data_IF_094736569231
#
_entry.id   IF_094736569231
#
_cell.length_a   1.000
_cell.length_b   1.000
_cell.length_c   1.000
_cell.angle_alpha   90.00
_cell.angle_beta   90.00
_cell.angle_gamma   90.00
#
_symmetry.space_group_name_H-M   'P 1'
#
loop_
_entity.id
_entity.type
_entity.pdbx_description
1 polymer ?
#
# COMPACT_ATOMS: atom_id res chain seq x y z
N UNK A 1 -11.31 -63.68 -21.24
CA UNK A 1 -10.56 -63.31 -20.16
C UNK A 1 -10.65 -61.96 -20.27
N UNK A 2 -11.35 -60.67 -19.48
CA UNK A 2 -11.68 -59.50 -20.11
C UNK A 2 -10.94 -58.47 -20.01
N UNK A 3 -11.40 -57.58 -20.95
CA UNK A 3 -10.55 -56.15 -21.16
C UNK A 3 -11.36 -55.34 -20.24
N UNK A 4 -10.66 -54.45 -19.47
CA UNK A 4 -10.60 -53.77 -18.41
C UNK A 4 -10.63 -52.19 -19.02
N UNK A 5 -11.61 -51.64 -19.15
CA UNK A 5 -11.69 -50.14 -19.57
C UNK A 5 -11.97 -49.40 -17.80
N UNK A 6 -10.64 -48.68 -17.66
CA UNK A 6 -10.38 -47.68 -16.84
C UNK A 6 -11.12 -46.41 -17.40
N UNK A 7 -12.77 -45.99 -16.89
CA UNK A 7 -13.62 -45.01 -16.83
C UNK A 7 -12.46 -44.16 -16.08
N UNK A 8 -11.86 -43.04 -16.47
CA UNK A 8 -11.65 -41.43 -16.36
C UNK A 8 -12.66 -41.25 -15.65
N UNK A 9 -12.71 -41.19 -14.01
CA UNK A 9 -13.80 -40.32 -13.28
C UNK A 9 -13.61 -39.19 -13.75
N UNK A 10 -14.74 -38.22 -13.67
CA UNK A 10 -14.59 -36.30 -13.39
C UNK A 10 -14.49 -36.26 -11.85
N UNK A 11 -13.39 -36.23 -11.37
CA UNK A 11 -12.87 -35.78 -10.09
C UNK A 11 -13.60 -34.64 -10.26
N UNK A 12 -14.97 -34.72 -9.23
CA UNK A 12 -15.69 -33.45 -8.80
C UNK A 12 -13.97 -32.80 -7.94
N UNK A 13 -13.98 -31.27 -8.38
CA UNK A 13 -13.29 -30.48 -7.47
C UNK A 13 -14.16 -30.23 -6.36
N UNK A 14 -12.99 -30.81 -5.25
CA UNK A 14 -13.51 -30.46 -3.52
C UNK A 14 -13.37 -29.27 -3.52
N UNK A 15 -14.80 -28.81 -3.11
CA UNK A 15 -14.98 -27.58 -2.48
C UNK A 15 -14.42 -26.67 -2.13
N UNK A 16 -14.37 -25.07 -2.73
CA UNK A 16 -13.94 -24.13 -2.60
C UNK A 16 -14.71 -23.28 -1.30
N UNK A 17 -15.48 -24.05 -0.81
CA UNK A 17 -16.16 -23.48 1.01
C UNK A 17 -15.04 -23.21 1.91
N UNK A 18 -14.86 -21.75 1.50
CA UNK A 18 -14.24 -21.04 2.88
C UNK A 18 -13.35 -19.90 2.13
N UNK A 19 -12.94 -19.97 1.09
CA UNK A 19 -12.57 -18.47 0.77
C UNK A 19 -12.12 -17.80 -0.44
N UNK A 20 -13.86 -17.93 -0.90
CA UNK A 20 -14.47 -16.89 -1.38
C UNK A 20 -15.16 -15.73 -0.36
N UNK A 21 -14.45 -15.02 0.52
CA UNK A 21 -14.87 -14.22 1.17
C UNK A 21 -16.15 -12.77 0.55
N UNK A 22 -15.56 -12.28 -0.45
CA UNK A 22 -16.36 -11.70 -0.97
C UNK A 22 -17.71 -11.85 -1.22
N UNK A 23 -17.71 -13.45 -2.47
CA UNK A 23 -18.85 -13.98 -2.63
C UNK A 23 -20.10 -14.41 -1.19
N UNK A 24 -18.92 -14.16 -0.37
CA UNK A 24 -19.91 -14.85 1.12
C UNK A 24 -20.78 -13.55 1.83
N UNK A 25 -20.47 -12.66 1.59
CA UNK A 25 -20.89 -11.08 1.98
C UNK A 25 -22.42 -11.48 1.84
N UNK A 26 -22.94 -11.27 3.26
CA UNK A 26 -24.10 -11.10 3.24
C UNK A 26 -24.70 -9.42 3.02
N UNK A 27 -23.97 -8.25 3.73
CA UNK A 27 -24.49 -7.11 3.58
C UNK A 27 -24.45 -6.45 2.58
N UNK A 28 -25.48 -6.17 1.99
CA UNK A 28 -25.71 -5.76 0.64
C UNK A 28 -24.92 -4.22 0.76
N UNK A 29 -24.43 -3.19 1.75
CA UNK A 29 -23.49 -2.09 2.30
C UNK A 29 -22.03 -2.71 2.25
N UNK A 30 -21.68 -4.06 2.15
CA UNK A 30 -20.39 -3.93 1.76
C UNK A 30 -19.59 -4.06 0.69
N UNK A 31 -18.35 -3.35 0.52
CA UNK A 31 -17.51 -3.09 -0.71
C UNK A 31 -15.99 -4.55 -0.38
N UNK A 32 -15.85 -4.79 -1.15
CA UNK A 32 -14.77 -6.16 -1.28
C UNK A 32 -13.55 -5.42 -2.73
N UNK A 33 -12.71 -5.63 -2.40
CA UNK A 33 -11.30 -5.47 -3.19
C UNK A 33 -10.24 -6.29 -2.80
N UNK A 34 -10.01 -7.33 -4.36
CA UNK A 34 -9.27 -7.88 -4.56
C UNK A 34 -8.14 -7.08 -5.47
N UNK A 35 -6.79 -7.56 -4.81
CA UNK A 35 -5.48 -7.39 -5.71
C UNK A 35 -4.58 -8.40 -5.92
N UNK A 36 -3.99 -8.09 -7.41
CA UNK A 36 -3.71 -9.61 -7.63
C UNK A 36 -2.38 -9.02 -8.82
N UNK A 37 -0.95 -9.44 -9.05
CA UNK A 37 -0.44 -9.40 -9.89
C UNK A 37 -0.28 -10.94 -10.32
N UNK A 38 -1.40 -10.83 -11.62
CA UNK A 38 -1.05 -12.57 -12.14
C UNK A 38 0.02 -12.66 -13.07
N UNK A 39 1.16 -11.94 -12.69
CA UNK A 39 2.48 -12.64 -13.68
C UNK A 39 2.50 -12.55 -15.21
N UNK A 40 2.47 -11.70 -16.33
CA UNK A 40 2.11 -11.81 -17.66
C UNK A 40 2.92 -13.09 -18.25
N UNK A 41 2.06 -13.28 -18.78
CA UNK A 41 2.95 -15.02 -19.78
C UNK A 41 4.53 -14.88 -20.11
N UNK A 42 4.62 -12.83 -20.55
CA UNK A 42 6.16 -13.08 -21.30
C UNK A 42 7.05 -12.83 -20.10
N UNK A 43 6.59 -12.90 -19.33
CA UNK A 43 7.81 -13.03 -17.92
C UNK A 43 7.92 -14.34 -17.10
N UNK A 44 6.79 -15.18 -17.37
CA UNK A 44 6.55 -16.28 -17.02
C UNK A 44 7.79 -17.62 -17.71
N UNK A 45 8.59 -17.88 -16.67
CA UNK A 45 9.44 -18.88 -17.51
C UNK A 45 9.35 -20.06 -17.21
N UNK A 46 9.32 -21.10 -17.91
CA UNK A 46 9.32 -22.16 -18.27
C UNK A 46 9.87 -23.21 -17.81
N UNK A 47 11.24 -22.93 -18.07
CA UNK A 47 12.39 -23.66 -17.71
C UNK A 47 13.03 -22.31 -16.24
N UNK A 48 14.04 -23.22 -15.62
CA UNK A 48 14.82 -22.65 -14.41
C UNK A 48 16.52 -22.22 -15.46
N UNK A 49 16.78 -23.34 -16.07
CA UNK A 49 18.16 -23.22 -16.85
C UNK A 49 17.93 -22.60 -17.77
N UNK A 50 16.93 -22.51 -18.55
CA UNK A 50 16.56 -21.94 -20.25
C UNK A 50 15.50 -20.99 -19.78
N UNK A 51 16.68 -19.63 -19.49
CA UNK A 51 15.69 -18.04 -19.39
C UNK A 51 14.82 -17.56 -20.69
N UNK A 52 15.15 -18.25 -21.79
CA UNK A 52 14.81 -17.54 -22.90
C UNK A 52 13.06 -18.10 -23.12
N UNK A 53 13.16 -19.19 -22.91
CA UNK A 53 11.68 -19.80 -22.80
C UNK A 53 10.02 -19.16 -22.27
N UNK A 54 9.32 -18.85 -22.62
CA UNK A 54 8.12 -18.39 -22.10
C UNK A 54 6.93 -19.03 -22.31
N UNK A 55 5.97 -18.93 -21.10
CA UNK A 55 4.76 -19.34 -21.04
C UNK A 55 3.83 -18.48 -22.27
N UNK A 56 4.16 -17.45 -22.74
CA UNK A 56 3.96 -16.57 -24.26
C UNK A 56 3.79 -17.38 -24.94
N UNK A 57 4.84 -18.08 -25.63
CA UNK A 57 5.53 -19.20 -26.29
C UNK A 57 4.41 -20.16 -26.69
N UNK A 58 3.58 -20.79 -25.86
CA UNK A 58 2.98 -22.02 -25.46
C UNK A 58 1.48 -21.53 -24.99
N UNK A 59 0.62 -21.26 -26.54
CA UNK A 59 -0.89 -20.90 -25.94
C UNK A 59 -1.62 -21.48 -24.88
N UNK A 60 -1.48 -22.88 -25.12
CA UNK A 60 -2.42 -23.70 -24.18
C UNK A 60 -1.94 -23.36 -22.51
N UNK A 61 -0.92 -23.21 -22.31
CA UNK A 61 -0.45 -22.80 -21.20
C UNK A 61 -0.56 -21.74 -20.56
N UNK A 62 -0.07 -20.63 -21.40
CA UNK A 62 -0.92 -19.50 -20.89
C UNK A 62 -2.45 -19.18 -20.71
N UNK A 63 -3.50 -19.63 -21.75
CA UNK A 63 -4.62 -19.54 -21.78
C UNK A 63 -5.50 -20.48 -20.61
N UNK A 64 -4.90 -21.63 -20.20
CA UNK A 64 -5.17 -22.52 -19.33
C UNK A 64 -5.15 -21.84 -17.98
N UNK A 65 -4.08 -21.23 -17.24
CA UNK A 65 -3.77 -20.60 -16.41
C UNK A 65 -4.59 -19.08 -16.34
N UNK A 66 -4.50 -18.56 -17.35
CA UNK A 66 -5.59 -16.94 -17.22
C UNK A 66 -6.90 -17.62 -17.27
N UNK A 67 -7.22 -18.38 -17.94
CA UNK A 67 -9.06 -19.34 -17.88
C UNK A 67 -8.94 -19.80 -15.91
N UNK A 68 -8.17 -20.18 -15.58
CA UNK A 68 -8.28 -20.46 -13.56
C UNK A 68 -8.10 -19.39 -13.01
N UNK A 69 -7.18 -18.22 -13.41
CA UNK A 69 -7.47 -16.87 -12.93
C UNK A 69 -8.48 -16.14 -12.76
N UNK A 70 -9.21 -16.28 -14.08
CA UNK A 70 -10.52 -15.36 -14.21
C UNK A 70 -11.62 -16.54 -13.93
N UNK A 71 -11.58 -17.82 -13.35
CA UNK A 71 -12.54 -18.52 -13.10
C UNK A 71 -12.87 -18.83 -11.75
N UNK A 72 -11.83 -18.08 -10.80
CA UNK A 72 -11.43 -17.75 -9.32
C UNK A 72 -11.43 -16.33 -9.17
N UNK A 73 -11.38 -15.42 -10.12
CA UNK A 73 -11.99 -13.73 -9.83
C UNK A 73 -13.54 -14.00 -9.55
N UNK A 74 -14.23 -14.77 -10.81
CA UNK A 74 -15.17 -14.46 -10.94
C UNK A 74 -16.03 -15.49 -9.58
N UNK A 75 -15.72 -16.58 -9.20
CA UNK A 75 -15.89 -16.79 -8.25
C UNK A 75 -15.98 -15.98 -6.97
N UNK A 76 -14.87 -15.38 -6.38
CA UNK A 76 -14.66 -14.47 -5.85
C UNK A 76 -15.66 -13.28 -5.67
N UNK A 77 -15.95 -12.56 -7.05
CA UNK A 77 -16.87 -11.84 -7.28
C UNK A 77 -16.72 -10.61 -6.33
N UNK A 78 -15.50 -10.00 -6.29
CA UNK A 78 -15.16 -8.99 -5.49
C UNK A 78 -15.60 -7.44 -6.05
N UNK A 79 -16.50 -6.51 -5.57
CA UNK A 79 -16.76 -5.28 -6.15
C UNK A 79 -15.65 -4.55 -6.74
N UNK A 80 -14.39 -4.63 -6.64
CA UNK A 80 -12.96 -4.01 -7.22
C UNK A 80 -12.09 -5.33 -7.37
N UNK A 81 -11.84 -5.25 -8.68
CA UNK A 81 -10.62 -6.24 -9.08
C UNK A 81 -9.29 -5.18 -9.61
N UNK A 82 -8.13 -5.64 -8.73
CA UNK A 82 -6.89 -4.55 -9.43
C UNK A 82 -6.21 -5.56 -9.51
N UNK A 83 -5.61 -5.67 -10.74
CA UNK A 83 -4.66 -6.48 -11.46
C UNK A 83 -3.23 -5.81 -11.85
N UNK A 84 -2.20 -6.22 -11.78
CA UNK A 84 -0.99 -6.21 -12.08
C UNK A 84 -0.51 -6.83 -12.95
N UNK A 85 0.68 -6.65 -13.74
CA UNK A 85 1.27 -7.27 -14.65
C UNK A 85 0.20 -8.02 -16.01
N UNK A 86 -1.29 -7.75 -16.09
CA UNK A 86 -1.82 -7.71 -16.92
C UNK A 86 -1.59 -7.59 -18.59
N UNK A 87 -1.51 -8.82 -19.35
CA UNK A 87 -0.98 -8.85 -20.80
C UNK A 87 -1.64 -8.16 -21.87
N UNK A 88 -1.33 -6.90 -21.81
CA UNK A 88 -2.43 -5.81 -22.36
C UNK A 88 -2.03 -5.86 -23.85
N UNK A 89 -0.60 -6.26 -24.18
CA UNK A 89 0.11 -6.34 -25.87
C UNK A 89 -0.86 -7.76 -26.09
N UNK A 90 -1.33 -8.68 -25.62
CA UNK A 90 -2.15 -9.80 -26.31
C UNK A 90 -3.94 -9.57 -26.28
N UNK A 91 -3.78 -9.85 -27.42
CA UNK A 91 -5.50 -8.96 -27.87
C UNK A 91 -6.21 -10.20 -27.33
N UNK A 92 -5.86 -11.60 -27.93
CA UNK A 92 -6.85 -12.75 -27.07
C UNK A 92 -6.67 -12.96 -25.75
N UNK A 93 -5.89 -12.83 -24.93
CA UNK A 93 -5.89 -12.51 -23.44
C UNK A 93 -6.81 -11.55 -22.89
N UNK A 94 -6.90 -9.95 -23.60
CA UNK A 94 -7.78 -8.86 -23.08
C UNK A 94 -8.74 -9.49 -23.64
N UNK A 95 -9.36 -9.44 -25.03
CA UNK A 95 -10.66 -10.09 -25.32
C UNK A 95 -11.61 -11.13 -24.06
N UNK A 96 -10.66 -11.91 -23.60
CA UNK A 96 -11.08 -13.04 -23.06
C UNK A 96 -11.23 -12.42 -21.41
N UNK A 97 -11.02 -11.56 -20.94
CA UNK A 97 -10.89 -10.88 -19.67
C UNK A 97 -11.98 -9.90 -19.72
N UNK A 98 -11.93 -9.11 -20.69
CA UNK A 98 -13.17 -7.94 -21.52
C UNK A 98 -14.31 -8.84 -21.36
N UNK A 99 -14.80 -9.66 -22.04
CA UNK A 99 -15.38 -10.52 -22.59
C UNK A 99 -16.35 -11.07 -21.31
N UNK A 100 -15.71 -12.02 -20.34
CA UNK A 100 -16.17 -12.56 -19.19
C UNK A 100 -16.18 -11.73 -17.93
N UNK A 101 -15.32 -10.92 -17.85
CA UNK A 101 -15.53 -9.62 -16.66
C UNK A 101 -16.95 -9.03 -17.24
N UNK A 102 -16.89 -8.55 -18.10
CA UNK A 102 -18.55 -7.80 -18.95
C UNK A 102 -19.67 -8.85 -19.06
N UNK A 103 -19.49 -10.09 -19.50
CA UNK A 103 -20.68 -10.83 -18.77
C UNK A 103 -21.19 -11.00 -17.52
N UNK A 104 -20.17 -10.66 -16.44
CA UNK A 104 -20.20 -10.88 -14.99
C UNK A 104 -20.43 -9.52 -14.77
N UNK A 105 -20.85 -8.83 -15.18
CA UNK A 105 -21.26 -7.04 -14.89
C UNK A 105 -20.39 -5.58 -14.27
N UNK A 106 -18.98 -6.36 -14.85
CA UNK A 106 -18.05 -5.57 -14.51
C UNK A 106 -17.51 -4.61 -15.46
N UNK A 107 -17.56 -2.82 -15.21
CA UNK A 107 -16.60 -2.29 -16.40
C UNK A 107 -15.09 -2.00 -15.74
N UNK A 108 -14.68 -2.47 -17.18
CA UNK A 108 -13.03 -2.33 -16.92
C UNK A 108 -12.31 -1.69 -17.69
N UNK A 109 -10.83 -1.13 -17.28
CA UNK A 109 -10.14 -0.17 -17.56
C UNK A 109 -8.88 -1.15 -17.56
N UNK A 110 -7.93 -0.70 -18.16
CA UNK A 110 -6.71 -0.96 -18.67
C UNK A 110 -5.91 -0.15 -18.81
N UNK A 111 -4.35 -0.02 -18.72
CA UNK A 111 -3.42 0.76 -19.22
C UNK A 111 -2.17 0.22 -19.15
N UNK A 112 -1.65 0.25 -20.25
CA UNK A 112 -0.35 -0.25 -20.35
C UNK A 112 0.80 0.32 -20.13
N UNK A 113 1.79 0.26 -19.61
CA UNK A 113 3.18 0.73 -19.63
C UNK A 113 3.49 1.48 -20.46
N UNK A 114 4.44 2.74 -20.15
CA UNK A 114 4.93 3.32 -20.81
C UNK A 114 6.13 2.80 -22.36
N UNK A 115 6.70 2.06 -21.46
CA UNK A 115 7.76 1.62 -22.78
C UNK A 115 7.90 0.06 -23.03
N UNK A 116 6.40 0.26 -23.44
CA UNK A 116 5.82 -0.74 -24.10
C UNK A 116 6.28 -2.37 -24.06
N UNK A 117 6.01 -2.71 -22.91
CA UNK A 117 7.35 -4.11 -22.47
C UNK A 117 5.81 -5.26 -22.59
N UNK A 118 4.84 -4.80 -23.08
CA UNK A 118 3.62 -5.37 -23.20
C UNK A 118 2.71 -5.68 -22.05
N UNK A 119 2.96 -6.09 -21.05
CA UNK A 119 2.16 -5.94 -19.79
C UNK A 119 1.47 -4.26 -18.96
N UNK A 120 0.72 -4.62 -18.11
CA UNK A 120 0.24 -3.45 -17.55
C UNK A 120 -0.69 -3.46 -16.32
N UNK A 121 -1.88 -2.95 -16.18
CA UNK A 121 -2.87 -2.98 -15.01
C UNK A 121 -4.05 -2.79 -15.80
N UNK A 122 -5.07 -4.23 -14.90
CA UNK A 122 -6.57 -3.80 -15.26
C UNK A 122 -7.40 -3.85 -14.23
N UNK A 123 -8.16 -2.15 -14.00
CA UNK A 123 -9.23 -2.04 -12.78
C UNK A 123 -10.24 -2.37 -13.47
N UNK A 124 -11.12 -3.46 -12.79
CA UNK A 124 -12.85 -3.87 -12.57
C UNK A 124 -13.54 -3.44 -11.71
N UNK A 125 -14.40 -2.77 -11.88
CA UNK A 125 -15.44 -2.77 -10.96
C UNK A 125 -16.51 -2.68 -11.44
N UNK A 126 -17.64 -3.49 -10.24
CA UNK A 126 -18.95 -4.50 -10.16
C UNK A 126 -19.70 -3.14 -10.56
N UNK A 127 -20.88 -3.62 -11.56
CA UNK A 127 -21.67 -1.77 -11.80
C UNK A 127 -23.10 -1.95 -10.75
N UNK A 128 -23.05 -3.06 -10.21
CA UNK A 128 -24.19 -3.24 -9.35
C UNK A 128 -23.86 -2.64 -7.85
N UNK A 129 -22.46 -2.10 -7.51
CA UNK A 129 -22.01 -1.41 -6.62
C UNK A 129 -21.19 0.02 -6.73
N UNK A 130 -21.00 0.07 -8.20
CA UNK A 130 -20.57 1.01 -8.11
C UNK A 130 -20.85 2.05 -9.62
N UNK A 131 -21.01 3.23 -9.26
CA UNK A 131 -21.68 4.24 -10.48
C UNK A 131 -19.52 4.61 -10.60
N UNK A 132 -19.00 4.55 -11.97
CA UNK A 132 -18.17 5.62 -12.36
C UNK A 132 -18.00 6.86 -12.55
N UNK A 133 -17.53 7.89 -11.63
CA UNK A 133 -17.85 9.51 -12.21
C UNK A 133 -16.45 9.59 -12.67
N UNK A 134 -15.30 9.37 -12.52
CA UNK A 134 -14.07 9.25 -13.16
C UNK A 134 -13.24 8.44 -13.44
N UNK A 135 -12.04 8.25 -14.53
CA UNK A 135 -10.81 7.58 -14.82
C UNK A 135 -9.81 8.38 -15.12
N UNK A 136 -8.90 8.50 -14.53
CA UNK A 136 -7.28 9.26 -14.80
C UNK A 136 -6.54 8.21 -15.29
N UNK A 137 -5.55 8.18 -16.05
CA UNK A 137 -4.42 7.58 -16.04
C UNK A 137 -3.38 8.12 -15.77
N UNK A 138 -2.45 7.76 -14.99
CA UNK A 138 -1.12 8.54 -14.45
C UNK A 138 0.23 7.45 -15.49
N UNK A 139 0.91 8.85 -15.82
CA UNK A 139 2.37 7.68 -16.25
C UNK A 139 3.13 8.22 -15.77
N UNK A 140 4.45 7.40 -15.35
CA UNK A 140 5.60 7.85 -14.53
C UNK A 140 6.69 7.70 -16.30
N UNK A 141 6.17 8.73 -16.34
CA UNK A 141 7.42 8.69 -18.34
C UNK A 141 8.40 9.43 -18.00
N UNK A 142 8.92 9.83 -16.33
CA UNK A 142 10.11 10.43 -16.30
C UNK A 142 10.56 9.51 -15.47
N UNK A 143 10.33 8.67 -14.42
CA UNK A 143 11.17 7.66 -14.09
C UNK A 143 10.22 6.25 -13.53
N UNK A 144 11.20 5.27 -14.14
CA UNK A 144 10.79 3.56 -13.89
C UNK A 144 10.03 3.47 -15.05
N UNK A 145 9.44 4.10 -15.60
CA UNK A 145 8.25 3.64 -17.18
C UNK A 145 6.87 2.86 -16.45
N UNK A 146 6.69 3.45 -14.92
CA UNK A 146 5.34 2.75 -14.47
C UNK A 146 4.46 3.75 -14.69
N UNK A 147 2.74 2.97 -14.15
CA UNK A 147 1.95 3.59 -14.28
C UNK A 147 1.24 3.28 -12.83
N UNK A 148 -0.33 4.22 -12.94
CA UNK A 148 -1.25 4.04 -11.88
C UNK A 148 -2.57 4.30 -12.97
N UNK A 149 -3.68 3.93 -12.37
CA UNK A 149 -4.97 4.15 -12.52
C UNK A 149 -5.13 4.82 -11.18
N UNK A 150 -6.35 5.85 -11.54
CA UNK A 150 -6.93 6.37 -9.98
C UNK A 150 -8.81 6.48 -11.39
N UNK A 151 -9.51 5.53 -10.23
CA UNK A 151 -11.01 5.62 -10.34
C UNK A 151 -11.68 6.53 -9.57
N UNK A 152 -12.17 7.07 -9.89
CA UNK A 152 -13.27 8.32 -8.36
C UNK A 152 -14.57 7.43 -9.20
N UNK A 153 -15.34 6.86 -7.86
CA UNK A 153 -16.61 5.98 -8.20
C UNK A 153 -17.80 6.46 -7.22
N UNK A 154 -18.63 6.15 -7.25
CA UNK A 154 -19.81 6.58 -6.20
C UNK A 154 -20.71 4.91 -5.90
N UNK A 155 -20.89 4.96 -4.69
CA UNK A 155 -21.68 3.49 -4.35
C UNK A 155 -22.58 3.87 -4.10
N UNK A 156 -23.43 2.55 -4.60
CA UNK A 156 -24.68 1.95 -5.24
C UNK A 156 -25.35 1.81 -4.08
N UNK A 157 -26.09 2.80 -3.02
CA UNK A 157 -27.08 2.51 -1.86
C UNK A 157 -28.16 1.63 -2.02
N UNK A 158 -27.91 0.39 -1.10
CA UNK A 158 -29.23 -0.31 -1.29
C UNK A 158 -30.51 0.91 -1.20
N UNK A 159 -31.56 0.64 -1.42
CA UNK A 159 -32.83 1.00 -1.77
C UNK A 159 -33.20 1.69 0.07
N UNK A 160 -32.77 0.65 0.80
CA UNK A 160 -33.38 0.22 2.17
C UNK A 160 -32.53 1.44 3.08
N UNK A 161 -31.21 2.04 2.25
CA UNK A 161 -30.25 2.89 3.04
C UNK A 161 -30.60 4.18 2.65
N UNK A 162 -31.59 4.36 1.72
CA UNK A 162 -31.74 5.98 1.43
C UNK A 162 -32.10 6.75 2.07
N UNK A 163 -32.08 6.81 3.44
CA UNK A 163 -32.58 7.61 4.76
C UNK A 163 -31.88 9.07 4.62
N UNK A 164 -30.27 8.23 4.45
CA UNK A 164 -29.27 9.81 4.07
C UNK A 164 -28.84 10.24 2.67
N UNK A 165 -29.54 11.27 2.25
CA UNK A 165 -28.82 12.25 1.11
C UNK A 165 -27.61 12.04 0.80
N UNK A 166 -26.41 11.30 1.91
CA UNK A 166 -25.17 11.39 1.37
C UNK A 166 -25.20 10.54 0.50
N UNK A 167 -24.41 11.07 -0.52
CA UNK A 167 -23.35 10.35 -1.61
C UNK A 167 -21.99 9.42 -1.14
N UNK A 168 -21.89 8.29 -1.38
CA UNK A 168 -20.35 7.83 -0.55
C UNK A 168 -19.20 7.48 -2.22
N UNK A 169 -18.92 8.38 -2.00
CA UNK A 169 -17.68 8.58 -3.27
C UNK A 169 -16.30 8.27 -2.34
N UNK A 170 -15.23 7.06 -3.40
CA UNK A 170 -14.17 6.71 -3.14
C UNK A 170 -13.32 6.94 -4.29
N UNK A 171 -11.97 6.82 -3.85
CA UNK A 171 -10.99 6.75 -4.45
C UNK A 171 -10.27 5.72 -4.87
N UNK A 172 -10.15 5.23 -5.66
CA UNK A 172 -9.54 3.66 -6.07
C UNK A 172 -7.96 3.79 -7.28
N UNK A 173 -6.86 3.56 -6.84
CA UNK A 173 -5.73 3.41 -7.08
C UNK A 173 -5.37 2.32 -7.43
N UNK A 174 -5.08 1.66 -8.59
CA UNK A 174 -4.00 0.65 -8.74
C UNK A 174 -2.90 0.73 -9.35
N UNK A 175 -1.71 0.21 -9.14
CA UNK A 175 -0.58 0.25 -9.51
C UNK A 175 0.40 -0.86 -9.21
N UNK A 176 1.76 -0.71 -9.87
CA UNK A 176 2.64 -2.14 -9.82
C UNK A 176 3.82 -1.23 -9.96
N UNK A 177 4.65 -0.73 -8.75
CA UNK A 177 5.83 -0.21 -8.44
C UNK A 177 6.94 -0.73 -9.09
N UNK A 178 8.02 0.15 -9.10
CA UNK A 178 9.42 -0.60 -10.13
C UNK A 178 10.34 -1.55 -8.78
N UNK A 179 10.56 -2.94 -9.54
CA UNK A 179 10.69 -4.11 -8.98
C UNK A 179 12.05 -3.99 -8.33
N UNK A 180 12.26 -4.45 -6.94
CA UNK A 180 13.64 -3.96 -6.82
C UNK A 180 14.91 -4.76 -6.77
N UNK A 181 15.43 -4.71 -8.30
CA UNK A 181 17.11 -5.31 -8.59
C UNK A 181 17.63 -5.02 -7.84
N UNK A 182 18.09 -3.65 -7.44
CA UNK A 182 19.33 -3.01 -6.26
C UNK A 182 18.92 -2.47 -5.15
N UNK A 183 19.37 -1.86 -4.64
CA UNK A 183 18.82 -0.88 -2.99
C UNK A 183 18.98 0.32 -3.67
N UNK A 184 19.41 0.84 -4.92
CA UNK A 184 18.85 2.26 -5.79
C UNK A 184 18.08 2.68 -6.20
N UNK A 185 17.51 1.78 -6.44
CA UNK A 185 15.72 1.82 -7.10
C UNK A 185 14.64 1.92 -5.93
N UNK A 186 15.24 2.33 -4.40
CA UNK A 186 14.28 2.37 -3.18
C UNK A 186 13.81 4.00 -3.82
N UNK A 187 14.77 4.92 -3.51
CA UNK A 187 14.24 6.38 -4.11
C UNK A 187 13.20 6.30 -5.10
N UNK A 188 13.47 6.00 -6.48
CA UNK A 188 12.60 5.59 -7.29
C UNK A 188 11.44 5.31 -7.15
N UNK A 189 11.22 4.21 -6.04
CA UNK A 189 9.49 3.41 -5.97
C UNK A 189 8.89 5.13 -4.84
N UNK A 190 9.54 5.44 -4.10
CA UNK A 190 9.50 6.67 -3.09
C UNK A 190 9.09 7.78 -3.95
N UNK A 191 9.38 7.99 -5.04
CA UNK A 191 9.11 9.33 -6.11
C UNK A 191 7.80 8.57 -6.64
N UNK A 192 7.54 7.38 -7.35
CA UNK A 192 6.84 7.09 -7.45
C UNK A 192 5.44 7.31 -7.00
N UNK A 193 5.39 6.72 -5.26
CA UNK A 193 4.42 6.83 -4.38
C UNK A 193 4.28 8.22 -4.24
N UNK A 194 5.16 8.91 -4.11
CA UNK A 194 4.97 10.83 -3.63
C UNK A 194 4.12 11.09 -5.09
N UNK A 195 4.53 10.86 -5.92
CA UNK A 195 3.73 11.45 -7.15
C UNK A 195 2.35 10.95 -7.36
N UNK A 196 2.17 9.41 -7.09
CA UNK A 196 0.91 9.01 -7.06
C UNK A 196 -0.25 9.97 -6.07
N UNK A 197 0.41 10.26 -4.67
CA UNK A 197 -0.25 11.10 -3.76
C UNK A 197 -0.42 12.30 -4.00
N UNK A 198 0.84 12.99 -4.77
CA UNK A 198 0.13 14.19 -5.61
C UNK A 198 -0.74 14.39 -6.52
N UNK A 199 -1.03 13.40 -7.03
CA UNK A 199 -2.17 12.88 -8.40
C UNK A 199 -2.92 12.84 -7.40
N UNK A 200 -3.53 12.16 -6.17
CA UNK A 200 -4.67 12.37 -5.93
C UNK A 200 -4.97 12.94 -4.89
N UNK A 201 -3.84 14.66 -3.94
CA UNK A 201 -4.16 15.30 -3.82
C UNK A 201 -4.72 16.68 -4.95
N UNK A 202 -4.27 16.73 -5.92
CA UNK A 202 -4.27 17.50 -7.21
C UNK A 202 -5.96 17.22 -7.86
N UNK A 203 -6.32 15.62 -7.82
CA UNK A 203 -7.40 15.04 -8.13
C UNK A 203 -8.94 16.08 -7.57
N UNK A 204 -8.66 15.77 -6.42
CA UNK A 204 -9.63 16.36 -5.18
C UNK A 204 -9.37 17.67 -4.95
N UNK A 205 -8.30 18.72 -4.75
CA UNK A 205 -8.45 20.02 -5.02
C UNK A 205 -9.07 20.37 -6.44
N UNK A 206 -8.73 19.88 -7.29
CA UNK A 206 -9.62 20.23 -9.32
C UNK A 206 -10.68 20.03 -9.26
N UNK A 207 -11.18 18.78 -8.43
CA UNK A 207 -12.64 18.21 -8.40
C UNK A 207 -13.37 19.16 -7.25
N UNK A 208 -13.03 19.96 -6.68
CA UNK A 208 -13.30 20.28 -5.38
C UNK A 208 -13.94 19.26 -4.74
N UNK A 209 -13.67 18.22 -4.18
CA UNK A 209 -13.98 17.29 -3.46
C UNK A 209 -13.76 17.72 -1.87
N UNK A 210 -14.73 17.39 -1.17
CA UNK A 210 -14.16 16.72 0.60
C UNK A 210 -13.63 15.71 0.64
N UNK A 211 -12.25 15.56 1.66
CA UNK A 211 -11.58 14.57 1.39
C UNK A 211 -12.68 12.96 1.48
N UNK A 212 -11.95 12.48 0.28
CA UNK A 212 -12.67 11.32 0.35
C UNK A 212 -11.98 10.15 0.85
N UNK A 213 -12.75 8.62 1.22
CA UNK A 213 -11.35 7.38 1.57
C UNK A 213 -11.21 7.39 -0.02
N UNK A 214 -10.00 6.89 0.26
CA UNK A 214 -8.86 6.22 -0.43
C UNK A 214 -8.54 4.84 -0.72
N UNK A 215 -8.23 3.93 -1.68
CA UNK A 215 -8.09 2.92 -1.96
C UNK A 215 -6.44 2.32 -2.62
N UNK A 216 -5.42 2.48 -2.23
CA UNK A 216 -3.81 1.74 -3.05
C UNK A 216 -3.62 0.51 -3.17
N UNK A 217 -4.17 0.13 -4.36
CA UNK A 217 -4.07 -1.32 -4.50
C UNK A 217 -2.83 -1.88 -5.07
N UNK A 218 -2.47 -2.84 -5.29
CA UNK A 218 -1.03 -3.66 -5.64
C UNK A 218 -0.02 -3.75 -5.46
N UNK A 219 1.13 -4.26 -6.34
CA UNK A 219 2.32 -5.02 -5.83
C UNK A 219 2.87 -3.75 -4.98
N UNK A 220 3.48 -3.12 -4.31
CA UNK A 220 4.66 -2.07 -4.31
C UNK A 220 6.10 -2.66 -4.70
N UNK A 221 6.02 -3.81 -4.29
CA UNK A 221 7.51 -3.97 -4.67
C UNK A 221 8.57 -3.75 -3.46
N UNK A 222 7.47 -3.57 -2.23
CA UNK A 222 8.31 -3.10 -0.65
C UNK A 222 7.44 -3.86 0.43
N UNK A 223 8.39 -4.42 1.13
CA UNK A 223 8.08 -5.36 2.33
C UNK A 223 7.61 -3.93 3.86
N UNK A 224 7.06 -4.45 4.47
CA UNK A 224 6.78 -3.38 5.75
C UNK A 224 7.89 -2.70 6.52
N UNK A 225 9.08 -3.65 6.51
CA UNK A 225 10.67 -2.89 6.73
C UNK A 225 11.16 -1.92 5.78
N UNK A 226 10.13 -1.20 4.53
CA UNK A 226 11.14 -0.79 3.77
C UNK A 226 10.40 0.62 3.52
N UNK A 227 11.19 1.42 2.74
CA UNK A 227 10.84 3.16 3.21
C UNK A 227 9.14 3.82 2.23
N UNK A 228 9.02 2.91 1.18
CA UNK A 228 7.74 2.98 1.15
C UNK A 228 6.68 2.80 2.00
N UNK A 229 6.48 1.70 2.57
CA UNK A 229 5.43 1.46 3.55
C UNK A 229 5.13 2.84 4.64
N UNK A 230 6.93 2.67 5.08
CA UNK A 230 6.86 4.04 6.32
C UNK A 230 6.80 5.08 5.52
N UNK A 231 6.79 5.39 4.62
CA UNK A 231 5.93 6.64 4.25
C UNK A 231 4.62 7.00 3.73
N UNK A 232 3.97 6.13 3.47
CA UNK A 232 2.35 5.54 3.73
C UNK A 232 1.99 5.44 4.82
N UNK A 233 2.87 5.06 5.79
CA UNK A 233 1.89 4.58 7.07
C UNK A 233 2.31 6.79 7.64
N UNK A 234 3.21 7.35 7.49
CA UNK A 234 3.51 8.40 7.62
C UNK A 234 2.49 9.32 7.58
N UNK A 235 1.74 8.82 5.90
CA UNK A 235 0.48 9.78 5.31
C UNK A 235 -0.68 9.53 6.07
N UNK A 236 -0.66 8.39 6.96
CA UNK A 236 -1.94 8.23 7.44
C UNK A 236 -2.86 6.49 6.70
N UNK A 237 -1.98 6.38 5.93
CA UNK A 237 -2.38 4.95 5.61
C UNK A 237 -2.11 3.55 6.47
N UNK A 238 -3.14 2.69 5.93
CA UNK A 238 -3.47 1.49 7.01
C UNK A 238 -3.38 0.37 6.20
N UNK A 239 -2.89 -0.31 6.03
CA UNK A 239 -2.84 -1.82 5.81
C UNK A 239 -3.90 -2.45 5.81
N UNK A 240 -4.65 -2.76 5.22
CA UNK A 240 -6.06 -3.50 5.20
C UNK A 240 -6.02 -4.89 5.91
N UNK A 241 -4.99 -5.60 5.43
CA UNK A 241 -4.66 -7.02 5.80
C UNK A 241 -4.25 -6.88 7.32
N UNK A 242 -3.60 -6.09 7.44
CA UNK A 242 -2.71 -5.71 9.16
C UNK A 242 -3.94 -5.75 9.97
N UNK A 243 -5.22 -4.77 9.95
CA UNK A 243 -5.72 -3.82 10.23
C UNK A 243 -6.95 -5.44 10.81
N UNK A 244 -7.40 -5.91 9.77
CA UNK A 244 -7.96 -7.47 9.71
C UNK A 244 -7.78 -8.34 11.19
N UNK A 245 -6.14 -8.00 10.77
CA UNK A 245 -5.38 -9.29 11.55
C UNK A 245 -5.31 -9.23 12.93
N UNK A 246 -5.15 -7.73 13.14
CA UNK A 246 -5.15 -7.32 14.77
C UNK A 246 -3.30 -6.84 14.28
N UNK A 247 -2.56 -7.05 13.23
CA UNK A 247 -0.91 -6.78 13.64
C UNK A 247 -0.27 -5.68 13.41
N UNK A 248 1.01 -5.10 13.94
CA UNK A 248 1.53 -3.92 14.18
C UNK A 248 2.19 -3.96 13.02
N UNK A 249 3.23 -2.99 12.77
CA UNK A 249 4.47 -2.67 11.94
C UNK A 249 5.72 -3.38 12.11
N UNK A 250 5.59 -3.62 13.42
CA UNK A 250 6.61 -5.02 13.63
C UNK A 250 6.34 -6.37 13.03
N UNK A 251 4.88 -7.40 12.62
CA UNK A 251 5.06 -8.20 12.30
C UNK A 251 4.91 -8.27 11.09
N UNK A 252 6.37 -7.98 10.44
CA UNK A 252 6.59 -8.31 8.69
C UNK A 252 7.00 -9.83 8.24
N UNK A 253 6.73 -10.49 9.46
CA UNK A 253 7.13 -11.91 8.60
C UNK A 253 5.62 -12.99 8.85
N UNK A 254 4.31 -12.04 9.59
CA UNK A 254 3.55 -12.95 9.68
C UNK A 254 2.96 -13.39 8.30
N UNK A 255 2.91 -12.56 7.44
CA UNK A 255 2.43 -13.02 5.95
C UNK A 255 3.39 -12.82 4.90
N UNK A 256 3.16 -13.85 3.98
CA UNK A 256 3.82 -13.18 2.88
C UNK A 256 2.84 -13.19 1.33
N UNK A 257 3.82 -12.22 0.42
CA UNK A 257 2.55 -11.94 -0.95
C UNK A 257 3.07 -12.20 -2.19
N UNK A 258 4.77 -12.68 -2.05
CA UNK A 258 5.33 -12.89 -3.16
C UNK A 258 6.60 -13.76 -3.37
N UNK A 259 6.78 -14.39 -3.94
CA UNK A 259 8.24 -15.23 -4.28
C UNK A 259 8.87 -14.89 -5.45
N UNK A 260 10.11 -14.53 -4.53
CA UNK A 260 10.71 -13.76 -6.48
C UNK A 260 11.45 -15.07 -7.37
N UNK A 261 11.70 -14.68 -8.47
CA UNK A 261 12.75 -15.57 -8.81
C UNK A 261 14.25 -16.44 -8.10
N UNK A 262 14.11 -15.49 -7.09
CA UNK A 262 15.65 -16.11 -5.96
C UNK A 262 15.05 -16.67 -5.51
N UNK A 263 14.13 -17.37 -5.20
CA UNK A 263 13.31 -17.94 -4.37
C UNK A 263 13.18 -17.10 -2.85
N UNK A 264 13.42 -16.11 -3.15
CA UNK A 264 13.22 -15.14 -1.26
C UNK A 264 11.57 -14.38 -1.52
N UNK A 265 10.95 -14.56 -0.42
CA UNK A 265 9.65 -14.42 -0.11
C UNK A 265 9.17 -13.21 0.66
N UNK A 266 8.48 -12.56 0.48
CA UNK A 266 8.29 -11.23 0.99
C UNK A 266 6.34 -10.85 0.99
N UNK A 267 6.19 -9.63 1.72
CA UNK A 267 4.69 -9.86 1.95
C UNK A 267 5.25 -8.14 0.78
N UNK A 268 4.33 -8.01 -0.26
CA UNK A 268 4.59 -6.51 -0.90
C UNK A 268 3.13 -6.12 -1.71
N UNK A 269 2.31 -7.07 -1.16
CA UNK A 269 0.88 -6.97 -2.16
C UNK A 269 0.07 -6.16 -1.12
N UNK A 270 -0.32 -4.87 -1.35
CA UNK A 270 -1.31 -4.28 -0.21
C UNK A 270 -2.41 -4.09 -1.11
N UNK A 271 -3.00 -3.66 0.08
CA UNK A 271 -4.49 -2.57 -0.24
C UNK A 271 -4.76 -1.95 0.78
N UNK A 272 -3.82 -0.44 0.56
CA UNK A 272 -4.43 0.27 1.42
C UNK A 272 -5.28 1.08 1.93
N UNK A 273 -5.81 1.54 3.19
CA UNK A 273 -7.33 2.35 3.24
C UNK A 273 -6.55 3.52 3.69
N UNK A 274 -6.93 4.62 3.40
CA UNK A 274 -6.99 6.05 4.01
C UNK A 274 -8.37 6.54 3.88
N UNK A 275 -9.37 6.70 5.33
CA UNK A 275 -10.20 7.39 5.56
C UNK A 275 -10.09 9.10 5.53
N UNK A 276 -11.27 9.80 5.22
CA UNK A 276 -11.16 11.12 5.11
C UNK A 276 -10.62 11.56 6.72
N UNK A 277 -9.18 12.71 6.66
CA UNK A 277 -9.02 12.97 7.98
C UNK A 277 -8.30 14.78 7.59
N UNK A 278 -8.59 15.17 8.30
CA UNK A 278 -8.78 16.83 8.19
C UNK A 278 -7.30 17.24 9.04
N UNK A 279 -6.69 16.17 9.52
CA UNK A 279 -5.06 16.68 9.96
C UNK A 279 -4.53 15.28 9.17
N UNK A 280 -3.75 16.41 8.17
CA UNK A 280 -2.77 15.12 7.54
C UNK A 280 -1.13 15.93 7.51
N UNK A 281 -0.09 15.33 7.48
CA UNK A 281 1.10 16.12 7.65
C UNK A 281 1.47 16.29 6.05
N UNK A 282 2.39 17.45 5.94
CA UNK A 282 2.14 17.88 4.31
C UNK A 282 2.63 16.59 3.77
N UNK A 283 2.85 16.12 2.64
CA UNK A 283 3.57 15.21 1.49
C UNK A 283 4.76 15.51 1.73
N UNK A 284 5.29 17.17 1.48
CA UNK A 284 6.79 16.85 1.03
C UNK A 284 7.47 16.59 2.60
N UNK A 285 6.57 17.23 3.65
CA UNK A 285 7.54 17.19 4.78
C UNK A 285 7.76 15.64 5.18
N UNK A 286 6.51 14.64 4.79
CA UNK A 286 6.62 12.90 4.84
C UNK A 286 8.08 12.54 4.06
N UNK A 287 7.69 12.64 2.74
CA UNK A 287 8.71 12.29 1.56
C UNK A 287 10.07 12.76 2.24
N UNK A 288 10.32 14.06 2.55
CA UNK A 288 11.83 14.59 3.57
C UNK A 288 12.07 13.40 4.38
N UNK A 289 11.62 12.99 5.34
CA UNK A 289 11.62 12.62 6.48
C UNK A 289 11.58 10.57 5.95
N UNK A 290 10.75 10.00 5.13
CA UNK A 290 11.32 9.01 4.29
C UNK A 290 12.72 9.05 3.96
N UNK A 291 13.23 10.33 3.16
CA UNK A 291 14.38 10.14 2.55
C UNK A 291 15.39 10.45 3.78
N UNK A 292 15.38 10.87 4.34
CA UNK A 292 16.43 11.09 5.94
C UNK A 292 16.50 9.81 6.55
N UNK A 293 15.28 9.25 6.53
CA UNK A 293 15.17 7.48 7.02
C UNK A 293 16.08 6.94 6.22
N UNK A 294 15.88 6.92 4.62
CA UNK A 294 17.43 6.55 3.74
C UNK A 294 18.43 6.45 4.41
N UNK A 295 19.15 7.73 4.09
CA UNK A 295 20.48 8.82 4.48
C UNK A 295 20.71 7.95 5.76
N UNK A 296 20.17 7.99 6.93
CA UNK A 296 20.24 7.79 7.99
C UNK A 296 20.83 5.77 8.37
N UNK A 297 19.59 5.18 7.22
CA UNK A 297 19.89 3.87 7.05
C UNK A 297 21.19 3.65 6.42
N UNK A 298 21.92 4.32 5.40
CA UNK A 298 23.18 4.08 4.67
C UNK A 298 24.65 4.65 5.64
N UNK A 299 24.52 5.46 6.55
CA UNK A 299 24.85 5.97 7.69
C UNK A 299 25.50 4.71 8.69
N UNK A 300 24.21 4.24 9.10
CA UNK A 300 24.42 3.08 10.24
C UNK A 300 25.28 1.73 9.11
N UNK A 301 24.90 1.85 7.80
CA UNK A 301 25.46 0.52 7.41
C UNK A 301 27.16 0.93 7.21
N UNK A 302 27.32 1.61 7.26
CA UNK A 302 28.55 2.41 7.30
C UNK A 302 29.21 2.43 8.53
N UNK A 303 28.79 1.65 9.59
CA UNK A 303 28.74 1.32 10.75
C UNK A 303 29.41 2.42 11.62
N UNK A 304 28.61 3.98 11.63
CA UNK A 304 29.06 4.80 12.20
C UNK A 304 28.06 4.93 13.31
N UNK A 305 28.25 5.77 14.45
CA UNK A 305 27.87 5.85 15.53
C UNK A 305 26.86 7.18 15.73
N UNK A 306 26.65 8.00 16.42
CA UNK A 306 25.64 9.33 16.39
C UNK A 306 26.59 10.28 15.57
N UNK A 307 27.47 10.24 16.86
CA UNK A 307 28.76 11.29 16.53
C UNK A 307 29.86 10.62 15.64
N UNK A 308 30.17 9.53 15.30
CA UNK A 308 31.31 9.68 13.64
C UNK A 308 29.89 9.57 12.41
N UNK A 309 29.07 9.92 12.48
CA UNK A 309 27.93 10.13 11.53
C UNK A 309 28.17 12.28 11.18
N UNK A 310 27.71 12.31 12.31
CA UNK A 310 28.24 13.59 12.51
C UNK A 310 29.36 14.37 12.21
N UNK A 311 30.27 13.63 12.58
CA UNK A 311 31.61 13.96 12.16
C UNK A 311 31.95 13.79 10.63
N UNK A 312 31.42 13.12 10.00
CA UNK A 312 31.40 12.36 8.97
C UNK A 312 31.20 13.57 7.86
N UNK A 313 29.50 14.30 8.22
CA UNK A 313 28.72 15.31 7.37
C UNK A 313 29.54 16.24 7.56
N UNK A 314 30.31 16.83 8.71
CA UNK A 314 31.07 17.88 8.72
C UNK A 314 32.19 18.66 7.77
N UNK A 315 32.60 16.79 7.00
CA UNK A 315 33.86 16.82 6.72
C UNK A 315 34.89 17.11 7.35
N UNK A 316 35.90 18.41 6.38
CA UNK A 316 37.00 19.28 7.02
C UNK A 316 37.01 20.45 7.26
N UNK A 317 35.47 20.71 7.80
CA UNK A 317 34.86 21.98 8.34
C UNK A 317 35.54 22.12 10.46
N UNK A 318 36.30 23.12 9.78
CA UNK A 318 36.71 23.21 12.18
C UNK A 318 35.98 23.39 12.65
N UNK A 319 34.70 23.92 12.31
CA UNK A 319 33.40 23.85 12.99
C UNK A 319 32.31 22.39 13.56
N UNK A 320 31.69 23.43 14.25
CA UNK A 320 30.71 22.29 14.93
C UNK A 320 29.47 21.99 14.46
N UNK A 321 29.01 22.37 13.25
CA UNK A 321 28.17 22.14 12.43
C UNK A 321 28.65 21.70 10.89
N UNK A 322 27.67 21.10 9.96
CA UNK A 322 27.76 20.55 8.61
C UNK A 322 27.22 21.44 8.09
N UNK A 323 28.33 21.96 7.16
CA UNK A 323 27.69 22.97 5.36
C UNK A 323 26.65 22.18 5.15
N UNK A 324 26.42 22.96 4.04
CA UNK A 324 25.57 22.72 2.81
C UNK A 324 26.71 21.49 1.71
N UNK A 325 27.98 22.03 1.68
CA UNK A 325 28.91 21.39 0.51
C UNK A 325 29.36 20.08 1.47
N UNK A 326 29.51 19.88 2.94
CA UNK A 326 29.58 18.45 3.60
C UNK A 326 28.45 17.34 3.68
N UNK A 327 27.26 18.37 3.55
CA UNK A 327 26.06 17.53 2.97
C UNK A 327 25.82 16.74 1.91
N UNK A 328 26.24 17.50 0.79
CA UNK A 328 25.96 17.28 -0.32
C UNK A 328 27.09 16.35 -0.59
N UNK A 329 28.48 16.19 -0.27
CA UNK A 329 29.43 15.39 -0.48
C UNK A 329 29.20 13.60 0.75
N UNK A 330 28.49 14.15 1.45
CA UNK A 330 27.96 13.24 2.36
C UNK A 330 26.87 12.14 1.93
N UNK A 331 26.16 12.67 0.94
CA UNK A 331 25.29 12.18 0.24
C UNK A 331 25.76 11.19 -1.26
N UNK A 332 26.87 11.92 -1.49
CA UNK A 332 27.70 12.02 -3.01
C UNK A 332 28.56 9.74 -2.60
N UNK A 333 29.07 10.39 -1.16
CA UNK A 333 29.75 9.41 -0.74
C UNK A 333 29.04 8.18 -0.21
N UNK A 334 27.94 8.22 0.37
CA UNK A 334 26.51 6.59 0.64
C UNK A 334 25.81 6.48 -0.37
N UNK A 335 26.18 6.98 -2.19
CA UNK A 335 25.66 7.07 -3.30
C UNK A 335 24.09 6.90 -3.02
N UNK A 336 23.73 8.06 -2.65
CA UNK A 336 22.38 9.09 -2.75
C UNK A 336 21.89 9.82 -3.76
N UNK A 337 23.31 10.29 -4.38
CA UNK A 337 23.16 11.13 -5.36
C UNK A 337 24.23 10.82 -6.38
N UNK A 338 24.86 11.47 -7.89
CA UNK A 338 25.65 11.13 -8.62
C UNK A 338 25.61 10.03 -8.92
N UNK A 339 24.19 9.28 -9.26
CA UNK A 339 23.94 7.83 -10.92
C UNK A 339 22.53 8.45 -11.29
N UNK A 340 22.47 7.95 -11.69
CA UNK A 340 20.57 8.07 -12.88
C UNK A 340 19.51 8.10 -11.82
N UNK A 341 19.63 7.45 -10.94
CA UNK A 341 18.49 7.29 -9.78
C UNK A 341 18.50 8.06 -8.34
N UNK A 342 19.74 8.74 -8.66
CA UNK A 342 19.96 9.74 -7.59
C UNK A 342 19.05 10.95 -7.37
N UNK A 343 19.52 11.45 -5.97
CA UNK A 343 18.28 13.14 -5.68
C UNK A 343 18.61 13.67 -6.90
N UNK A 344 17.57 14.52 -7.50
CA UNK A 344 17.71 15.42 -7.99
C UNK A 344 18.63 16.59 -7.09
N UNK A 345 18.82 17.96 -7.91
CA UNK A 345 19.67 18.99 -7.30
C UNK A 345 18.54 20.03 -6.43
N UNK A 346 17.52 20.22 -7.20
CA UNK A 346 16.28 20.38 -6.03
C UNK A 346 15.70 20.11 -5.32
N UNK A 347 15.96 18.34 -5.36
CA UNK A 347 15.52 17.67 -3.89
C UNK A 347 16.67 17.54 -2.92
N UNK A 348 17.12 17.89 -3.21
CA UNK A 348 18.96 17.82 -2.52
C UNK A 348 18.63 19.32 -1.59
N UNK A 349 18.48 20.72 -2.41
CA UNK A 349 17.87 21.88 -1.64
C UNK A 349 16.59 21.84 -0.85
N UNK A 350 15.67 21.08 -1.45
CA UNK A 350 14.32 21.11 -0.40
C UNK A 350 15.02 20.11 0.72
N UNK A 351 15.81 19.35 0.93
CA UNK A 351 16.02 17.91 2.33
C UNK A 351 16.92 19.40 2.90
N UNK A 352 17.59 20.01 2.10
CA UNK A 352 18.79 21.28 2.76
C UNK A 352 17.68 21.72 3.81
N UNK A 353 16.77 22.54 3.57
CA UNK A 353 15.99 23.68 3.91
C UNK A 353 15.12 23.33 5.11
N UNK A 354 14.98 21.96 4.77
CA UNK A 354 14.55 21.37 5.81
C UNK A 354 15.05 20.77 7.21
N UNK A 355 16.37 20.02 6.31
CA UNK A 355 17.01 20.39 7.86
C UNK A 355 17.73 21.45 8.47
N UNK A 356 17.60 22.52 7.97
CA UNK A 356 18.22 23.31 8.54
C UNK A 356 16.89 24.02 8.91
N UNK A 357 16.51 24.31 10.15
CA UNK A 357 15.20 24.66 10.91
C UNK A 357 15.11 26.08 10.94
N UNK A 358 16.39 26.78 11.91
CA UNK A 358 16.58 28.04 11.75
C UNK A 358 16.88 29.22 10.70
N UNK A 359 17.17 28.50 9.71
CA UNK A 359 18.06 28.84 8.50
C UNK A 359 19.09 30.11 8.61
N UNK A 360 19.75 29.32 9.26
CA UNK A 360 21.08 30.16 10.03
C UNK A 360 22.04 29.76 8.30
N UNK A 361 22.11 28.82 7.47
CA UNK A 361 22.73 28.01 6.53
C UNK A 361 23.59 27.42 6.64
N UNK A 362 23.75 26.47 8.08
CA UNK A 362 24.47 25.29 8.55
C UNK A 362 23.48 24.50 9.07
N UNK A 363 24.00 23.16 9.58
CA UNK A 363 22.92 22.04 10.43
C UNK A 363 24.03 22.17 11.77
N UNK A 364 23.34 22.10 12.77
CA UNK A 364 24.03 22.30 13.90
C UNK A 364 23.77 20.82 14.63
N UNK A 365 24.41 20.36 15.54
CA UNK A 365 24.43 18.85 16.23
C UNK A 365 22.46 18.50 16.47
N UNK A 366 22.22 19.60 17.06
CA UNK A 366 20.72 19.64 17.36
C UNK A 366 19.85 19.66 16.30
N UNK A 367 20.04 20.16 15.32
CA UNK A 367 19.21 19.83 13.70
C UNK A 367 19.69 18.65 13.42
N UNK A 368 20.77 18.19 13.02
CA UNK A 368 21.26 16.84 12.70
C UNK A 368 20.46 15.91 13.25
N UNK A 369 20.56 16.07 14.57
CA UNK A 369 19.95 14.82 15.72
C UNK A 369 18.48 15.41 15.68
N UNK A 370 17.66 15.83 15.19
CA UNK A 370 15.71 16.04 15.46
C UNK A 370 16.05 15.57 14.02
N UNK A 371 16.46 16.14 12.73
CA UNK A 371 15.75 15.97 11.35
C UNK A 371 16.53 14.62 10.36
N UNK A 372 17.43 14.28 11.02
CA UNK A 372 17.86 13.26 10.54
C UNK A 372 18.70 11.97 11.01
N UNK A 373 19.08 12.13 12.67
CA UNK A 373 19.57 10.94 13.38
C UNK A 373 18.32 10.28 14.30
N UNK A 374 17.31 11.14 14.94
CA UNK A 374 16.25 10.76 15.57
C UNK A 374 14.85 11.15 15.27
N UNK A 375 15.10 11.88 13.71
CA UNK A 375 13.65 11.89 13.09
C UNK A 375 13.00 10.53 13.14
N UNK A 376 11.77 11.09 13.54
CA UNK A 376 10.87 10.00 14.52
C UNK A 376 10.96 8.83 13.32
N UNK A 377 10.86 7.81 13.30
CA UNK A 377 10.20 6.49 12.35
C UNK A 377 9.24 6.49 12.92
N UNK A 378 7.79 6.99 11.82
CA UNK A 378 6.93 7.04 12.12
C UNK A 378 5.69 5.18 12.31
N UNK A 379 6.71 4.55 13.83
CA UNK A 379 5.81 3.94 14.33
C UNK A 379 5.72 3.96 15.80
N UNK A 380 6.28 5.02 16.37
CA UNK A 380 6.45 5.88 17.83
C UNK A 380 5.27 6.67 17.58
N UNK A 381 4.22 7.14 18.03
CA UNK A 381 2.89 8.33 18.72
C UNK A 381 4.03 9.12 19.03
N UNK A 382 4.31 10.27 18.37
CA UNK A 382 5.01 11.64 18.70
C UNK A 382 4.15 12.62 18.38
N UNK A 383 2.97 12.90 19.51
CA UNK A 383 2.06 13.60 19.11
C UNK A 383 2.34 15.12 19.09
N UNK A 384 3.37 15.89 18.18
CA UNK A 384 3.71 16.63 18.09
C UNK A 384 3.79 16.87 16.40
N UNK A 385 2.44 17.05 15.97
CA UNK A 385 2.33 17.57 14.50
C UNK A 385 2.89 18.61 14.88
N UNK A 386 3.70 19.12 13.80
CA UNK A 386 3.90 20.82 13.62
C UNK A 386 2.84 21.08 13.25
N UNK A 387 1.74 22.57 13.73
CA UNK A 387 0.88 23.09 12.81
C UNK A 387 1.20 23.72 11.88
N UNK A 388 0.81 22.53 10.49
CA UNK A 388 0.75 23.38 9.36
C UNK A 388 -0.67 23.67 8.74
N UNK A 389 -1.62 23.64 9.33
CA UNK A 389 -2.63 23.91 9.09
C UNK A 389 -3.67 24.42 7.44
N UNK A 390 -3.86 23.43 6.46
CA UNK A 390 -4.49 23.51 5.26
C UNK A 390 -6.10 24.44 6.05
N UNK A 391 -5.68 25.65 5.86
CA UNK A 391 -7.28 26.48 6.00
C UNK A 391 -8.00 26.48 4.96
N UNK A 392 -8.90 25.42 4.23
CA UNK A 392 -9.95 25.54 3.08
C UNK A 392 -11.09 25.68 3.69
N UNK A 393 -11.64 26.53 4.71
CA UNK A 393 -12.95 26.93 5.12
C UNK A 393 -14.18 26.66 3.72
N UNK A 394 -14.54 24.92 4.46
CA UNK A 394 -15.39 24.14 4.24
C UNK A 394 -16.68 24.41 5.31
N UNK A 395 -17.51 25.51 5.43
CA UNK A 395 -18.53 25.40 6.27
C UNK A 395 -19.51 24.29 6.02
N UNK A 396 -19.41 23.04 6.08
CA UNK A 396 -20.17 21.51 6.39
C UNK A 396 -19.94 20.72 7.31
N UNK A 397 -20.76 20.49 8.09
CA UNK A 397 -21.39 19.78 9.08
C UNK A 397 -21.33 18.22 8.19
N UNK A 398 -20.35 18.20 6.89
CA UNK A 398 -20.69 17.08 6.68
C UNK A 398 -20.47 15.67 7.14
N UNK A 399 -21.18 15.01 7.70
CA UNK A 399 -20.73 13.74 8.67
C UNK A 399 -20.13 12.95 6.93
N UNK A 400 -18.68 13.04 7.15
CA UNK A 400 -17.59 11.91 6.01
C UNK A 400 -17.68 10.57 6.39
N UNK A 401 -18.53 9.77 4.82
CA UNK A 401 -18.43 8.40 5.74
C UNK A 401 -16.77 7.95 4.93
N UNK A 402 -16.34 6.85 6.35
CA UNK A 402 -15.35 6.05 6.17
C UNK A 402 -15.94 4.60 5.84
N UNK A 403 -14.45 4.17 5.51
CA UNK A 403 -14.59 2.90 5.81
C UNK A 403 -14.12 2.08 6.85
N UNK A 404 -14.70 0.87 7.31
CA UNK A 404 -14.09 0.13 8.15
C UNK A 404 -13.59 -1.55 7.54
N UNK A 405 -13.01 -1.78 8.04
CA UNK A 405 -11.80 -3.28 7.62
C UNK A 405 -12.33 -4.10 8.35
N UNK A 406 -13.30 -5.32 7.62
CA UNK A 406 -14.17 -5.96 8.52
C UNK A 406 -13.44 -7.66 8.46
N UNK A 407 -12.72 -7.91 7.03
CA UNK A 407 -12.26 -9.36 6.84
C UNK A 407 -10.74 -8.89 5.90
N UNK A 408 -10.06 -9.57 5.59
CA UNK A 408 -9.16 -9.76 4.87
C UNK A 408 -8.28 -11.24 4.42
N UNK A 409 -8.24 -11.26 3.51
CA UNK A 409 -7.57 -12.83 3.07
C UNK A 409 -6.45 -12.83 2.05
N UNK A 410 -5.70 -13.76 2.02
CA UNK A 410 -4.74 -14.25 1.41
C UNK A 410 -5.02 -15.26 0.72
N UNK A 411 -4.39 -15.51 -0.65
CA UNK A 411 -4.51 -17.08 -1.25
C UNK A 411 -3.35 -16.97 -2.18
N UNK A 412 -2.71 -18.30 -2.37
CA UNK A 412 -2.67 -19.39 -1.38
C UNK A 412 -2.70 -19.33 0.41
N UNK A 413 -3.72 -19.56 1.01
CA UNK A 413 -3.74 -19.74 2.73
C UNK A 413 -2.20 -19.97 3.32
N UNK A 414 -1.13 -20.62 2.78
CA UNK A 414 -0.23 -20.84 3.49
C UNK A 414 0.37 -19.48 3.65
N UNK A 415 0.47 -18.40 2.83
CA UNK A 415 1.07 -17.45 2.60
C UNK A 415 0.44 -16.59 3.85
N UNK A 416 -0.41 -17.09 4.59
CA UNK A 416 -1.14 -15.88 5.62
C UNK A 416 -0.15 -16.44 6.92
N UNK A 417 0.40 -17.92 7.21
CA UNK A 417 1.50 -18.05 7.70
C UNK A 417 2.72 -17.85 7.75
N UNK A 418 2.92 -16.70 6.64
CA UNK A 418 4.21 -16.59 5.91
C UNK A 418 5.29 -17.81 5.48
N UNK A 419 4.53 -18.28 4.63
CA UNK A 419 5.38 -19.79 4.13
C UNK A 419 4.78 -19.78 2.53
N UNK A 420 5.91 -19.99 1.55
CA UNK A 420 5.21 -19.77 0.16
C UNK A 420 4.84 -21.64 0.01
N UNK A 421 3.66 -21.87 -1.23
CA UNK A 421 3.44 -23.21 -0.94
C UNK A 421 4.17 -23.49 -2.31
N UNK A 422 4.70 -24.58 -2.81
CA UNK A 422 5.53 -25.06 -3.44
C UNK A 422 4.66 -25.87 -5.10
N UNK A 423 3.28 -25.80 -4.54
CA UNK A 423 2.55 -26.16 -5.94
C UNK A 423 1.54 -24.74 -6.57
N UNK A 424 1.29 -24.26 -5.65
CA UNK A 424 1.45 -22.93 -5.92
C UNK A 424 1.42 -22.32 -7.56
N UNK A 425 0.85 -22.30 -8.38
CA UNK A 425 0.82 -21.84 -10.19
C UNK A 425 0.33 -21.34 -11.01
N UNK A 426 -0.77 -20.11 -10.25
CA UNK A 426 -1.44 -19.35 -10.56
C UNK A 426 -0.35 -17.95 -10.55
N UNK A 427 0.32 -17.45 -10.05
CA UNK A 427 1.40 -16.73 -10.19
C UNK A 427 2.39 -16.92 -8.91
N UNK A 428 3.54 -15.99 -9.16
CA UNK A 428 4.59 -15.79 -8.07
C UNK A 428 3.98 -14.66 -6.96
N UNK A 429 2.68 -14.27 -6.99
CA UNK A 429 2.45 -13.34 -6.42
C UNK A 429 1.09 -14.15 -5.34
N UNK A 430 0.50 -14.02 -4.17
CA UNK A 430 -0.52 -14.44 -3.55
C UNK A 430 -1.21 -13.46 -3.98
N UNK A 431 -3.19 -13.28 -4.21
CA UNK A 431 -4.32 -12.65 -4.37
C UNK A 431 -4.38 -12.23 -2.61
N UNK A 432 -4.55 -11.24 -2.55
CA UNK A 432 -5.38 -9.89 -1.57
C UNK A 432 -6.59 -10.05 -1.87
N UNK A 433 -7.74 -10.08 -1.12
CA UNK A 433 -8.58 -9.90 -0.67
C UNK A 433 -9.33 -9.83 0.35
N UNK A 434 -9.78 -7.67 0.43
CA UNK A 434 -10.45 -7.42 1.34
C UNK A 434 -12.39 -7.20 1.46
N UNK A 435 -12.50 -7.11 2.66
CA UNK A 435 -13.93 -6.46 2.74
C UNK A 435 -14.43 -5.45 3.62
N UNK A 436 -14.97 -4.37 2.86
CA UNK A 436 -14.92 -2.92 4.01
C UNK A 436 -16.41 -3.13 4.23
N UNK A 437 -16.62 -2.07 5.42
CA UNK A 437 -18.05 -1.89 5.42
C UNK A 437 -17.82 0.15 5.42
N UNK A 438 -19.29 0.57 5.05
CA UNK A 438 -19.36 1.84 5.43
C UNK A 438 -18.82 1.73 7.11
N UNK A 439 -18.79 3.41 7.38
CA UNK A 439 -18.79 3.47 8.91
C UNK A 439 -18.64 5.00 8.73
N UNK A 440 -19.71 5.54 10.20
CA UNK A 440 -19.47 7.29 10.02
C UNK A 440 -17.98 7.46 10.48
N UNK A 441 -17.37 8.33 10.38
CA UNK A 441 -16.30 8.98 10.34
C UNK A 441 -16.39 10.46 10.81
N UNK A 442 -16.23 10.16 12.47
CA UNK A 442 -15.82 11.54 13.08
C UNK A 442 -14.22 11.57 12.87
N UNK A 443 -13.79 12.19 12.28
CA UNK A 443 -12.23 12.52 12.37
C UNK A 443 -11.95 12.31 13.67
N UNK A 444 -10.58 12.47 13.86
CA UNK A 444 -9.72 11.73 15.33
C UNK A 444 -9.61 13.37 15.45
N UNK A 445 -10.38 13.69 16.33
CA UNK A 445 -9.97 14.88 17.40
C UNK A 445 -8.57 14.62 18.15
N UNK A 446 -7.94 15.31 18.56
CA UNK A 446 -7.29 15.01 19.57
C UNK A 446 -7.38 15.04 21.00
N UNK A 447 -8.61 14.99 21.44
CA UNK A 447 -9.14 14.93 23.03
C UNK A 447 -9.12 13.49 23.27
N UNK A 448 -8.89 12.34 22.99
CA UNK A 448 -9.18 11.36 23.88
C UNK A 448 -8.14 10.48 23.51
N UNK A 449 -7.09 10.84 23.69
CA UNK A 449 -5.43 9.85 24.28
C UNK A 449 -5.25 10.83 25.71
N UNK A 450 -5.83 10.65 26.57
CA UNK A 450 -5.35 11.69 27.86
C UNK A 450 -6.09 10.72 28.95
N UNK A 451 -5.72 9.24 28.68
CA UNK A 451 -6.09 8.43 30.21
C UNK A 451 -6.12 6.86 29.88
N UNK A 452 -4.75 6.44 30.38
CA UNK A 452 -4.80 5.41 30.27
C UNK A 452 -3.01 4.65 31.31
N UNK A 453 -2.88 5.45 31.67
CA UNK A 453 -2.18 4.88 33.51
C UNK A 453 -2.93 4.58 34.37
N UNK A 454 -3.67 3.65 34.22
CA UNK A 454 -3.46 2.28 35.25
C UNK A 454 -3.31 0.82 35.30
N UNK A 455 -2.82 0.58 36.13
CA UNK A 455 -1.85 -0.86 36.14
C UNK A 455 -3.12 -1.82 36.94
N UNK A 456 -4.15 -2.51 36.25
CA UNK A 456 -4.95 -3.36 36.62
C UNK A 456 -3.61 -4.62 37.26
N UNK A 457 -3.72 -4.37 38.84
CA UNK A 457 -3.06 -5.24 40.02
C UNK A 457 -4.35 -6.01 40.26
N UNK A 458 -4.62 -7.80 39.40
CA UNK A 458 -5.65 -8.74 39.94
C UNK A 458 -5.92 -8.53 41.33
N UNK A 459 -7.40 -8.52 41.51
CA UNK A 459 -8.40 -8.69 42.52
C UNK A 459 -8.27 -10.12 43.26
N UNK A 460 -7.56 -10.74 43.75
CA UNK A 460 -7.85 -12.09 44.84
C UNK A 460 -8.37 -11.51 46.15
N UNK A 461 -9.50 -12.07 46.93
CA UNK A 461 -9.98 -12.37 48.30
C UNK A 461 -9.88 -11.42 49.07
N UNK A 462 -10.69 -11.12 49.92
CA UNK A 462 -11.12 -10.89 51.03
C UNK A 462 -12.55 -10.65 51.85
N UNK A 463 -13.28 -11.18 52.18
CA UNK A 463 -14.12 -10.77 53.16
C UNK A 463 -13.42 -9.48 54.82
N UNK A 464 -13.68 -8.48 54.71
CA UNK A 464 -14.11 -7.97 56.23
C UNK A 464 -14.81 -6.94 56.41
N UNK A 465 -16.75 -7.07 57.01
CA UNK A 465 -17.15 -6.17 57.61
C UNK A 465 -16.29 -5.51 58.95
N UNK A 466 -16.44 -4.37 58.45
CA UNK A 466 -16.83 -3.63 60.15
C UNK A 466 -17.29 -2.22 60.35
N UNK A 467 -18.29 -2.15 60.62
CA UNK A 467 -20.03 -1.02 61.02
C UNK A 467 -19.11 0.16 61.92
N UNK A 468 -19.43 1.23 62.13
CA UNK A 468 -19.06 1.87 63.27
C UNK A 468 -19.00 3.41 62.29
N UNK A 469 -20.15 4.30 61.72
CA UNK A 469 -20.76 5.14 62.34
C UNK A 469 -20.64 6.92 62.80
N UNK A 470 -21.20 7.99 62.53
CA UNK A 470 -21.11 9.13 62.80
C UNK A 470 -20.06 10.12 62.73
N UNK A 471 -20.14 11.09 62.22
CA UNK A 471 -20.91 12.27 62.26
C UNK A 471 -20.80 13.77 61.60
N UNK A 472 -22.33 14.27 61.16
CA UNK A 472 -22.15 15.35 60.50
C UNK A 472 -21.24 16.82 61.07
N UNK A 473 -20.60 17.37 59.37
CA UNK A 473 -20.98 18.49 59.30
C UNK A 473 -21.22 18.77 58.23
#
# INVERSE_FOLDING_TARGET
MGRKNKRIGKGRVSRIGSYAIASSITDPACVSCTTFNILAPIYKRLNHEDSSHRESDVKDYWLNRNRQILDWLLCERSSIICLQEFWVGNQELVSIYDKRLADAGYINFKLARTNNRGDGLLTAVHKDYFRVISHQDLLFNDFGDRVAQLLHVELIAPSQCRNNNVRQEILIVNTHLLFPHDSSLCLERLRQVYKILQYVESYQKENKLNPLPILLCGDWNGSKRGHVYKFLRSQGFVSSYDTAHQYSDGDAHKWVSHRNHRGNICGVDFIWLLNPNRYRKLLQTSWSAAVFGMFKYQLRRALLTEDDAFAFLKADTDGDYISYAGFYEALRQLNLIGHCNGLSVEEIKDLWEQADVDRDGVLNYKEYKLRIWNAPWSGKNSDKASDDIWDDVVNGTEETIGFSVKNAVLFPTEVEKGIWPEDYSLSDHARLTVVFSPSDWHGISTENVCDGDRFMLWGQAGLLKIVVSKKNL
#
